data_IF_906395065050
#
_entry.id   IF_906395065050
#
_cell.length_a   1.000
_cell.length_b   1.000
_cell.length_c   1.000
_cell.angle_alpha   90.00
_cell.angle_beta   90.00
_cell.angle_gamma   90.00
#
_symmetry.space_group_name_H-M   'P 1'
#
loop_
_entity.id
_entity.type
_entity.pdbx_description
1 polymer ?
#
# COMPACT_ATOMS: atom_id res chain seq x y z
N UNK A 1 28.07 -1.77 44.04
CA UNK A 1 30.01 -2.14 43.03
C UNK A 1 29.05 -3.29 42.36
N UNK A 2 29.06 -2.74 40.57
CA UNK A 2 29.00 -4.12 39.65
C UNK A 2 29.49 -3.37 38.73
N UNK A 3 31.36 -3.98 38.13
CA UNK A 3 31.35 -3.65 37.20
C UNK A 3 30.57 -4.29 35.48
N UNK A 4 30.33 -4.04 34.81
CA UNK A 4 30.17 -4.93 33.17
C UNK A 4 30.94 -5.55 32.74
N UNK A 5 31.41 -6.94 32.75
CA UNK A 5 32.33 -7.27 31.76
C UNK A 5 32.57 -7.34 30.44
N UNK A 6 33.97 -7.35 30.05
CA UNK A 6 34.47 -7.15 29.25
C UNK A 6 34.36 -7.59 27.94
N UNK A 7 34.42 -6.89 26.96
CA UNK A 7 34.37 -7.52 25.45
C UNK A 7 35.51 -8.49 24.84
N UNK A 8 35.60 -9.55 24.35
CA UNK A 8 36.68 -10.53 23.67
C UNK A 8 36.23 -10.20 22.13
N UNK A 9 37.25 -10.48 21.10
CA UNK A 9 37.53 -10.25 19.85
C UNK A 9 36.87 -11.69 18.98
N UNK A 10 36.64 -11.38 18.19
CA UNK A 10 36.07 -12.61 16.96
C UNK A 10 37.14 -13.35 16.49
N UNK A 11 36.76 -14.60 15.77
CA UNK A 11 37.54 -15.35 14.92
C UNK A 11 36.50 -15.84 13.65
N UNK A 12 37.13 -16.44 12.78
CA UNK A 12 36.16 -16.25 10.93
C UNK A 12 36.05 -18.10 11.50
N UNK A 13 34.90 -17.85 9.67
CA UNK A 13 34.12 -18.94 9.39
C UNK A 13 35.02 -19.93 8.66
N UNK A 14 34.49 -21.49 8.96
CA UNK A 14 34.44 -22.07 7.73
C UNK A 14 33.51 -22.58 6.65
N UNK A 15 33.99 -22.25 5.53
CA UNK A 15 33.73 -22.53 4.19
C UNK A 15 33.40 -24.20 3.74
N UNK A 16 32.25 -24.21 3.54
CA UNK A 16 31.93 -25.83 2.94
C UNK A 16 30.94 -26.06 2.30
N UNK A 17 31.10 -25.91 0.50
CA UNK A 17 30.43 -26.27 -0.30
C UNK A 17 29.88 -27.91 0.12
N UNK A 18 28.34 -27.99 0.18
CA UNK A 18 27.40 -29.57 -0.07
C UNK A 18 26.88 -29.73 -0.50
N UNK A 19 26.99 -30.50 -2.32
CA UNK A 19 25.92 -30.71 -3.32
C UNK A 19 25.62 -32.19 -2.66
N UNK A 20 24.35 -32.78 -2.63
CA UNK A 20 23.92 -34.18 -2.71
C UNK A 20 22.58 -34.03 -3.23
N UNK A 21 22.17 -35.00 -3.97
CA UNK A 21 21.29 -35.24 -5.13
C UNK A 21 19.94 -35.48 -4.20
N UNK A 22 18.68 -35.50 -5.19
CA UNK A 22 17.31 -36.32 -5.52
C UNK A 22 17.06 -37.06 -4.41
N UNK A 23 15.48 -36.33 -4.84
CA UNK A 23 14.49 -38.14 -4.69
C UNK A 23 13.15 -37.38 -5.63
N UNK A 24 12.79 -37.99 -6.76
CA UNK A 24 11.96 -37.90 -7.42
C UNK A 24 10.50 -38.11 -7.00
N UNK A 25 9.17 -37.52 -7.91
CA UNK A 25 8.24 -37.73 -8.61
C UNK A 25 6.76 -36.65 -7.97
N UNK A 26 6.83 -35.69 -9.22
CA UNK A 26 5.23 -35.68 -9.15
C UNK A 26 4.64 -35.55 -10.55
N UNK A 27 3.49 -36.84 -10.40
CA UNK A 27 2.82 -36.60 -11.65
C UNK A 27 1.53 -36.15 -11.00
N UNK A 28 0.99 -34.90 -11.98
CA UNK A 28 -0.22 -34.23 -12.18
C UNK A 28 -0.44 -32.51 -12.57
N UNK A 29 -0.46 -32.16 -13.39
CA UNK A 29 -0.66 -30.86 -13.90
C UNK A 29 -0.44 -29.32 -12.86
N UNK A 30 0.64 -28.99 -12.55
CA UNK A 30 0.90 -28.25 -11.70
C UNK A 30 -0.30 -26.67 -12.67
N UNK A 31 -0.90 -26.31 -12.32
CA UNK A 31 -1.85 -24.96 -12.06
C UNK A 31 -0.56 -24.26 -11.59
N UNK A 32 0.03 -23.57 -12.60
CA UNK A 32 1.35 -21.83 -12.30
C UNK A 32 0.58 -21.19 -11.26
N UNK A 33 0.26 -21.59 -10.43
CA UNK A 33 0.24 -20.52 -9.10
C UNK A 33 1.12 -19.37 -9.34
N UNK A 34 1.02 -18.49 -10.21
CA UNK A 34 2.16 -17.13 -10.15
C UNK A 34 2.61 -16.73 -8.61
N UNK A 35 3.13 -16.48 -8.29
CA UNK A 35 3.33 -15.79 -7.20
C UNK A 35 2.13 -14.47 -6.62
N UNK A 36 2.34 -14.29 -6.08
CA UNK A 36 1.60 -12.52 -5.66
C UNK A 36 2.82 -11.81 -5.54
N UNK A 37 2.35 -10.70 -6.30
CA UNK A 37 3.38 -9.49 -6.60
C UNK A 37 3.42 -8.81 -5.23
N UNK A 38 4.28 -8.21 -4.67
CA UNK A 38 4.87 -7.71 -3.79
C UNK A 38 4.49 -5.91 -3.89
N UNK A 39 3.75 -5.68 -2.76
CA UNK A 39 2.99 -4.34 -2.72
C UNK A 39 3.68 -3.44 -1.66
N UNK A 40 3.79 -2.61 -1.92
CA UNK A 40 3.88 -1.34 -0.73
C UNK A 40 3.53 -0.12 -1.19
N UNK A 41 2.90 0.24 0.29
CA UNK A 41 1.55 1.38 -0.06
C UNK A 41 2.49 2.43 0.93
N UNK A 42 2.36 3.44 0.14
CA UNK A 42 2.40 4.74 0.84
C UNK A 42 1.64 5.67 1.18
N UNK A 43 1.00 5.59 2.03
CA UNK A 43 -0.05 6.63 3.04
C UNK A 43 0.66 7.86 3.29
N UNK A 44 0.61 8.88 2.80
CA UNK A 44 1.09 10.09 3.42
C UNK A 44 0.05 10.97 4.57
N UNK A 45 -1.16 10.01 4.60
CA UNK A 45 -2.25 10.53 5.45
C UNK A 45 -2.39 12.44 5.86
N UNK A 46 -2.94 12.69 6.34
CA UNK A 46 -3.18 14.39 6.15
C UNK A 46 -1.64 14.96 6.99
N UNK A 47 -0.78 14.95 5.52
CA UNK A 47 0.87 15.71 5.52
C UNK A 47 0.87 16.02 4.24
N UNK A 48 1.66 16.89 3.97
CA UNK A 48 2.31 17.78 2.73
C UNK A 48 1.97 19.15 2.84
N UNK A 49 2.97 19.78 2.08
CA UNK A 49 2.73 20.98 1.24
C UNK A 49 3.55 21.15 -0.07
N UNK A 50 3.62 21.77 -0.98
CA UNK A 50 3.70 21.68 -2.27
C UNK A 50 5.69 21.49 -2.45
N UNK A 51 5.84 22.15 -1.25
CA UNK A 51 7.38 21.44 -1.53
C UNK A 51 7.83 20.06 -1.21
N UNK A 52 7.02 19.45 -0.04
CA UNK A 52 7.50 18.32 0.58
C UNK A 52 6.48 17.23 -0.78
N UNK A 53 5.90 17.95 -1.49
CA UNK A 53 5.02 16.87 -2.28
C UNK A 53 5.98 16.78 -3.58
N UNK A 54 6.15 17.93 -4.12
CA UNK A 54 7.66 18.38 -5.34
C UNK A 54 8.67 17.03 -4.44
N UNK A 55 9.22 16.94 -3.74
CA UNK A 55 10.53 16.51 -2.57
C UNK A 55 10.30 15.25 -3.22
N UNK A 56 9.03 14.46 -2.48
CA UNK A 56 9.13 12.94 -2.67
C UNK A 56 8.24 12.89 -3.43
N UNK A 57 7.74 13.44 -4.41
CA UNK A 57 7.16 12.88 -6.34
C UNK A 57 9.12 13.06 -6.90
N UNK A 58 9.71 13.67 -6.59
CA UNK A 58 11.45 14.10 -7.59
C UNK A 58 11.73 12.98 -7.00
N UNK A 59 12.02 12.24 -5.81
CA UNK A 59 12.24 10.99 -4.86
C UNK A 59 11.95 9.93 -5.45
N UNK A 60 10.83 9.35 -5.46
CA UNK A 60 10.40 8.49 -6.15
C UNK A 60 10.53 8.56 -7.85
N UNK A 61 10.50 9.48 -8.37
CA UNK A 61 10.89 9.32 -9.75
C UNK A 61 12.23 9.47 -9.74
N UNK A 62 13.22 9.57 -9.45
CA UNK A 62 14.43 9.35 -9.64
C UNK A 62 14.99 7.67 -9.13
N UNK A 63 14.01 7.09 -7.94
CA UNK A 63 14.43 5.97 -7.11
C UNK A 63 14.14 4.91 -8.34
N UNK A 64 14.94 3.47 -7.95
CA UNK A 64 14.88 2.80 -8.59
C UNK A 64 13.86 1.77 -8.10
N UNK A 65 13.08 0.82 -8.88
CA UNK A 65 12.09 0.39 -8.26
C UNK A 65 11.93 -1.18 -8.94
N UNK A 66 11.71 -2.45 -7.78
CA UNK A 66 12.27 -3.46 -8.41
C UNK A 66 10.81 -4.54 -9.22
N UNK A 67 11.56 -4.62 -10.27
CA UNK A 67 10.75 -5.61 -11.16
C UNK A 67 9.30 -6.21 -10.63
N UNK A 68 9.56 -6.78 -9.59
CA UNK A 68 8.40 -7.56 -8.67
C UNK A 68 7.74 -6.44 -7.65
N UNK A 69 8.04 -5.48 -7.40
CA UNK A 69 7.41 -4.75 -5.88
C UNK A 69 6.33 -3.81 -7.03
N UNK A 70 5.51 -3.84 -6.71
CA UNK A 70 4.25 -2.70 -6.85
C UNK A 70 4.16 -1.76 -6.25
N UNK A 71 4.74 -0.38 -6.47
CA UNK A 71 4.62 0.86 -5.56
C UNK A 71 2.93 1.45 -5.81
N UNK A 72 2.45 1.97 -4.65
CA UNK A 72 1.09 2.95 -4.87
C UNK A 72 1.57 3.56 -3.69
N UNK A 73 1.18 4.98 -3.97
CA UNK A 73 1.17 6.17 -2.64
C UNK A 73 0.25 6.94 -2.67
N UNK A 74 -0.83 7.51 -1.54
CA UNK A 74 -2.08 7.68 -1.28
C UNK A 74 -1.56 9.55 -0.82
N UNK A 75 -1.22 10.38 -1.57
CA UNK A 75 -1.10 11.50 -1.22
C UNK A 75 -3.17 12.19 -0.60
N UNK A 76 -2.98 13.20 0.64
CA UNK A 76 -3.59 14.07 0.65
C UNK A 76 -5.02 14.50 -0.58
N UNK A 77 -5.99 14.44 -0.60
CA UNK A 77 -6.86 14.47 -2.03
C UNK A 77 -6.32 15.68 -2.97
N UNK A 78 -6.10 17.00 -1.93
CA UNK A 78 -6.00 18.47 -2.80
C UNK A 78 -4.51 18.03 -3.38
N UNK A 79 -3.61 17.51 -3.45
CA UNK A 79 -2.23 17.14 -3.79
C UNK A 79 -2.46 16.02 -4.77
N UNK A 80 -3.48 15.03 -5.17
CA UNK A 80 -3.87 13.94 -5.93
C UNK A 80 -3.60 14.20 -7.40
N UNK A 81 -3.88 14.86 -8.00
CA UNK A 81 -4.17 15.40 -9.60
C UNK A 81 -2.36 15.75 -9.91
N UNK A 82 -2.16 17.10 -9.03
CA UNK A 82 -0.62 17.69 -9.49
C UNK A 82 0.44 16.00 -8.91
N UNK A 83 0.20 15.08 -7.71
CA UNK A 83 1.31 13.52 -7.50
C UNK A 83 0.53 12.83 -9.22
N UNK A 84 -0.20 12.78 -9.35
CA UNK A 84 -0.92 11.67 -10.36
C UNK A 84 -0.69 12.28 -11.91
N UNK A 85 -0.25 13.38 -12.02
CA UNK A 85 0.00 14.47 -13.37
C UNK A 85 1.75 13.99 -13.41
N UNK A 86 2.64 14.31 -12.45
CA UNK A 86 3.84 14.78 -12.14
C UNK A 86 5.14 12.80 -11.90
N UNK A 87 4.10 12.00 -10.97
CA UNK A 87 4.51 10.85 -11.30
C UNK A 87 4.86 9.66 -12.26
N UNK A 88 5.69 9.02 -12.46
CA UNK A 88 6.27 7.80 -12.75
C UNK A 88 4.50 7.04 -13.25
N UNK A 89 4.84 6.46 -14.70
CA UNK A 89 3.28 5.45 -14.54
C UNK A 89 3.61 4.02 -13.90
N UNK A 90 4.44 3.72 -13.00
CA UNK A 90 4.77 2.74 -12.80
C UNK A 90 4.60 2.89 -11.22
N UNK A 91 4.59 4.17 -10.58
CA UNK A 91 3.98 4.17 -9.72
C UNK A 91 2.64 4.30 -9.54
N UNK A 92 1.81 3.59 -8.77
CA UNK A 92 0.53 3.88 -8.66
C UNK A 92 0.22 5.03 -7.88
N UNK A 93 -1.22 5.55 -8.08
CA UNK A 93 -1.59 6.93 -6.80
C UNK A 93 -2.81 6.33 -6.37
N UNK A 94 -2.99 6.46 -5.35
CA UNK A 94 -4.44 6.18 -4.46
C UNK A 94 -5.20 7.13 -3.85
N UNK A 95 -6.47 7.09 -4.10
CA UNK A 95 -7.09 8.31 -2.63
C UNK A 95 -6.99 7.38 -1.55
N UNK A 96 -7.21 8.65 -0.54
CA UNK A 96 -7.13 8.13 0.92
C UNK A 96 -8.55 7.60 1.67
N UNK A 97 -9.40 8.20 0.69
CA UNK A 97 -10.71 7.64 0.94
C UNK A 97 -11.71 8.04 -0.28
N UNK A 98 -12.80 6.99 -0.10
CA UNK A 98 -13.68 7.30 -1.21
C UNK A 98 -14.97 7.33 -0.94
N UNK A 99 -15.84 8.22 -1.38
CA UNK A 99 -17.11 7.77 -1.28
C UNK A 99 -18.00 6.32 -1.85
N UNK A 100 -19.04 5.80 -1.11
CA UNK A 100 -20.07 4.70 -1.27
C UNK A 100 -21.39 5.59 -2.51
N UNK A 101 -21.10 6.11 -2.69
CA UNK A 101 -22.18 7.19 -3.64
C UNK A 101 -21.15 7.83 -5.17
N UNK A 102 -22.14 7.89 -6.00
CA UNK A 102 -21.55 8.58 -7.38
C UNK A 102 -21.71 10.03 -7.08
N UNK A 103 -21.65 10.72 -8.27
CA UNK A 103 -21.66 12.51 -7.96
C UNK A 103 -23.35 12.89 -7.49
N UNK A 104 -23.23 13.36 -6.51
CA UNK A 104 -24.98 13.82 -6.03
C UNK A 104 -23.90 14.96 -4.29
N UNK A 105 -25.26 15.24 -3.64
CA UNK A 105 -25.32 16.08 -2.46
C UNK A 105 -24.31 15.39 -1.45
N UNK A 106 -23.06 15.25 -1.32
CA UNK A 106 -22.11 14.74 -0.60
C UNK A 106 -20.82 15.75 -0.46
N UNK A 107 -21.33 16.57 0.29
CA UNK A 107 -20.27 18.22 0.21
C UNK A 107 -19.04 17.66 1.00
N UNK A 108 -17.85 17.88 0.14
CA UNK A 108 -16.56 17.39 0.90
C UNK A 108 -15.78 15.80 0.51
N UNK A 109 -17.32 15.39 -0.47
CA UNK A 109 -16.73 13.52 -0.72
C UNK A 109 -15.82 14.00 -2.08
N UNK A 110 -15.41 12.44 -2.60
CA UNK A 110 -15.06 12.02 -3.57
C UNK A 110 -15.32 11.24 -4.29
N UNK A 111 -16.63 10.90 -5.22
CA UNK A 111 -17.29 9.92 -5.92
C UNK A 111 -15.95 9.32 -6.52
N UNK A 112 -15.83 7.79 -6.40
CA UNK A 112 -15.15 7.01 -7.35
C UNK A 112 -14.34 7.32 -8.76
N UNK A 113 -15.64 7.92 -9.51
CA UNK A 113 -15.51 8.21 -11.13
C UNK A 113 -14.85 10.12 -11.20
N UNK A 114 -14.68 10.55 -10.00
CA UNK A 114 -13.66 11.58 -10.06
C UNK A 114 -11.93 11.28 -10.01
N UNK A 115 -11.58 9.85 -9.12
CA UNK A 115 -10.72 9.47 -9.22
C UNK A 115 -10.44 8.92 -10.47
N UNK A 116 -11.59 8.06 -11.49
CA UNK A 116 -11.22 7.85 -12.73
C UNK A 116 -10.62 8.72 -13.44
N UNK A 117 -11.45 9.84 -13.50
CA UNK A 117 -11.47 11.00 -14.53
C UNK A 117 -9.93 11.21 -14.54
N UNK A 118 -9.09 11.42 -13.17
CA UNK A 118 -7.78 11.53 -12.97
C UNK A 118 -7.05 10.56 -13.44
N UNK A 119 -7.29 9.18 -13.89
CA UNK A 119 -6.52 8.64 -13.71
C UNK A 119 -5.83 7.41 -12.39
N UNK A 120 -6.37 7.53 -11.29
CA UNK A 120 -6.33 6.94 -9.90
C UNK A 120 -6.76 5.81 -10.27
N UNK A 121 -6.16 4.66 -9.51
CA UNK A 121 -6.14 3.30 -10.08
C UNK A 121 -7.02 2.61 -8.66
N UNK A 122 -6.28 3.49 -7.17
CA UNK A 122 -6.14 2.79 -6.46
C UNK A 122 -7.55 3.47 -5.19
N UNK A 123 -8.05 2.63 -4.53
CA UNK A 123 -8.24 3.63 -3.18
C UNK A 123 -8.41 3.16 -1.81
N UNK A 124 -8.25 3.90 -1.07
CA UNK A 124 -7.88 3.25 0.55
C UNK A 124 -9.40 3.04 1.05
N UNK A 125 -9.99 2.01 1.45
CA UNK A 125 -10.98 1.75 2.37
C UNK A 125 -11.06 1.53 3.63
N UNK A 126 -11.81 1.77 4.24
CA UNK A 126 -11.77 1.22 6.06
C UNK A 126 -10.36 1.23 7.20
N UNK A 127 -9.56 2.78 6.53
CA UNK A 127 -8.29 2.82 7.75
C UNK A 127 -8.96 3.04 8.70
N UNK A 128 -8.07 2.48 9.89
CA UNK A 128 -8.34 2.75 11.34
C UNK A 128 -8.68 4.13 11.69
N UNK A 129 -8.15 5.00 11.18
CA UNK A 129 -8.48 6.47 11.73
C UNK A 129 -10.17 6.70 11.37
N UNK A 130 -9.87 6.20 9.99
CA UNK A 130 -11.82 6.42 9.36
C UNK A 130 -12.60 5.78 10.11
N UNK A 131 -12.48 4.82 10.60
CA UNK A 131 -13.20 4.25 12.07
C UNK A 131 -13.29 4.59 13.26
N UNK A 132 -12.19 4.92 13.60
CA UNK A 132 -12.06 6.06 14.92
C UNK A 132 -13.12 6.89 15.06
N UNK A 133 -13.34 7.52 13.49
CA UNK A 133 -13.79 8.72 13.24
C UNK A 133 -15.53 8.51 13.03
N UNK A 134 -15.97 6.56 13.40
CA UNK A 134 -17.11 6.73 12.73
C UNK A 134 -17.69 5.66 11.78
N UNK A 135 -16.95 5.46 11.27
CA UNK A 135 -16.68 4.69 9.78
C UNK A 135 -17.08 3.13 10.54
N UNK A 136 -18.19 3.02 9.60
CA UNK A 136 -18.73 1.32 10.15
C UNK A 136 -18.26 -0.02 9.02
N UNK A 137 -18.40 -0.90 9.41
CA UNK A 137 -18.20 -1.96 7.82
C UNK A 137 -19.01 -2.16 7.17
N UNK A 138 -19.90 -1.58 6.66
CA UNK A 138 -21.18 -1.51 6.08
C UNK A 138 -20.93 -0.11 5.13
N UNK A 139 -20.16 0.86 5.94
CA UNK A 139 -19.98 1.98 4.91
C UNK A 139 -18.72 1.43 4.22
N UNK A 140 -17.49 0.68 5.19
CA UNK A 140 -15.91 0.53 4.54
C UNK A 140 -16.80 -0.64 3.42
N UNK A 141 -17.75 -1.55 3.39
CA UNK A 141 -17.77 -2.71 2.53
C UNK A 141 -18.72 -2.04 1.13
N UNK A 142 -19.61 -0.86 1.39
CA UNK A 142 -20.21 0.01 0.15
C UNK A 142 -19.24 0.76 -0.38
N UNK A 143 -18.39 1.30 0.27
CA UNK A 143 -17.38 1.68 -0.52
C UNK A 143 -16.43 1.14 -1.34
N UNK A 144 -15.56 -0.40 -0.65
CA UNK A 144 -14.95 -1.59 -1.43
C UNK A 144 -16.09 -1.61 -2.93
N UNK A 145 -17.24 -2.06 -2.65
CA UNK A 145 -18.38 -2.74 -3.74
C UNK A 145 -18.15 -1.34 -4.46
N UNK A 146 -18.45 0.15 -4.04
CA UNK A 146 -18.61 0.35 -5.21
C UNK A 146 -17.54 0.94 -6.02
N UNK A 147 -15.84 1.44 -5.44
CA UNK A 147 -14.75 2.01 -6.55
C UNK A 147 -14.45 0.50 -7.03
N UNK A 148 -14.58 -0.98 -6.33
CA UNK A 148 -14.31 -2.06 -7.43
C UNK A 148 -15.02 -2.27 -8.74
N UNK A 149 -16.30 -1.52 -8.43
CA UNK A 149 -17.40 -1.86 -9.36
C UNK A 149 -17.00 -0.51 -10.72
N UNK A 150 -16.33 0.27 -10.19
CA UNK A 150 -15.64 1.34 -11.62
C UNK A 150 -14.66 1.34 -12.00
N UNK A 151 -13.51 0.46 -11.13
CA UNK A 151 -12.43 -0.21 -12.20
C UNK A 151 -11.17 0.18 -10.96
N UNK A 152 -11.80 1.13 -9.90
CA UNK A 152 -10.14 0.97 -8.71
C UNK A 152 -9.97 -0.30 -8.22
N UNK A 153 -8.77 -0.82 -7.87
CA UNK A 153 -8.29 -1.55 -6.74
C UNK A 153 -8.20 -1.07 -5.64
N UNK A 154 -9.31 -2.03 -4.78
CA UNK A 154 -9.29 -1.71 -3.27
C UNK A 154 -8.32 -1.79 -2.30
N UNK A 155 -7.80 -1.22 -1.76
CA UNK A 155 -7.01 -1.67 -0.49
C UNK A 155 -7.31 -1.00 0.81
N UNK A 156 -8.46 -2.34 1.20
CA UNK A 156 -8.97 -2.58 2.22
C UNK A 156 -8.34 -2.61 3.81
N UNK A 157 -8.69 -1.78 4.70
CA UNK A 157 -7.55 -1.99 5.76
C UNK A 157 -8.71 -2.26 7.17
N UNK A 158 -8.41 -3.57 7.45
CA UNK A 158 -8.77 -4.38 8.54
C UNK A 158 -7.41 -4.39 9.74
N UNK A 159 -8.35 -3.94 11.33
CA UNK A 159 -7.60 -4.62 12.43
C UNK A 159 -8.61 -4.20 13.46
N UNK A 160 -7.65 -4.76 13.92
CA UNK A 160 -8.18 -4.92 15.58
C UNK A 160 -7.67 -3.93 16.68
N UNK A 161 -8.31 -3.33 17.32
CA UNK A 161 -8.10 -2.45 18.48
C UNK A 161 -7.36 -3.16 19.67
N UNK A 162 -6.42 -2.68 20.83
CA UNK A 162 -5.55 -2.93 21.34
C UNK A 162 -6.43 -3.73 22.29
N UNK A 163 -7.66 -3.26 22.76
CA UNK A 163 -9.10 -3.62 23.88
C UNK A 163 -9.43 -5.22 23.39
N UNK A 164 -9.31 -4.97 21.36
CA UNK A 164 -10.01 -6.25 20.80
C UNK A 164 -9.11 -7.24 20.86
N UNK A 165 -7.96 -6.83 20.94
CA UNK A 165 -7.16 -8.09 21.37
C UNK A 165 -6.11 -8.93 22.49
N UNK A 166 -6.91 -7.92 23.78
CA UNK A 166 -6.66 -8.38 24.88
C UNK A 166 -7.53 -8.97 25.57
#
# INVERSE_FOLDING_TARGET
QGAPPACHPAQPAPTGIMFSRVVPIARAGTRSFSARRFIVGGNWKSNGSLAQVNDLVGTLNAGKLGKDVEVVVAPPAVYAAKVRGELRADVGVATQDISKDSFGAHTGEIAPEMAEDLGIKYAIVGHSERRAAGETDAQTGAKAAYATSKGLTVIACLGETLEERE
#
